data_IF_900596905528
#
_entry.id   IF_900596905528
#
_cell.length_a   1.000
_cell.length_b   1.000
_cell.length_c   1.000
_cell.angle_alpha   90.00
_cell.angle_beta   90.00
_cell.angle_gamma   90.00
#
_symmetry.space_group_name_H-M   'P 1'
#
loop_
_entity.id
_entity.type
_entity.pdbx_description
1 polymer ?
#
# COMPACT_ATOMS: atom_id res chain seq x y z
N UNK A 1 6.56 -21.33 -5.40
CA UNK A 1 5.50 -20.89 -4.29
C UNK A 1 4.14 -21.06 -4.07
N UNK A 2 3.91 -21.15 -2.87
CA UNK A 2 2.23 -21.09 -3.13
C UNK A 2 1.37 -19.36 -3.47
N UNK A 3 0.81 -20.14 -4.34
CA UNK A 3 -0.31 -19.33 -5.68
C UNK A 3 -1.38 -19.49 -5.54
N UNK A 4 -1.44 -19.68 -3.77
CA UNK A 4 -3.14 -18.92 -2.93
C UNK A 4 -3.57 -17.87 -3.12
N UNK A 5 -4.88 -17.44 -2.91
CA UNK A 5 -5.34 -16.20 -2.51
C UNK A 5 -5.17 -15.81 -1.27
N UNK A 6 -4.05 -14.48 -0.66
CA UNK A 6 -3.70 -14.02 0.47
C UNK A 6 -4.07 -12.25 0.58
N UNK A 7 -4.10 -12.25 2.02
CA UNK A 7 -4.57 -11.22 2.37
C UNK A 7 -3.38 -9.96 2.57
N UNK A 8 -2.97 -8.96 1.68
CA UNK A 8 -1.61 -8.08 1.56
C UNK A 8 -1.91 -7.00 2.53
N UNK A 9 -1.14 -6.48 3.04
CA UNK A 9 -0.98 -5.07 3.07
C UNK A 9 0.32 -3.56 2.10
N UNK A 10 -0.39 -3.38 1.03
CA UNK A 10 0.06 -2.45 0.54
C UNK A 10 0.68 -1.11 0.79
N UNK A 11 1.77 -0.67 1.07
CA UNK A 11 2.08 1.18 1.04
C UNK A 11 2.74 1.38 0.30
N UNK A 12 2.07 2.19 -0.26
CA UNK A 12 2.60 3.30 -1.14
C UNK A 12 3.45 4.62 -0.77
N UNK A 13 4.84 5.04 -1.07
CA UNK A 13 4.90 6.19 -0.75
C UNK A 13 6.11 7.74 -1.78
N UNK A 14 4.88 8.20 -2.23
CA UNK A 14 4.71 8.88 -3.54
C UNK A 14 6.27 9.49 -2.76
N UNK A 15 6.62 10.36 -3.78
CA UNK A 15 6.71 11.77 -3.41
C UNK A 15 6.57 13.32 -3.88
N UNK A 16 5.26 13.23 -4.22
CA UNK A 16 4.20 13.89 -4.11
C UNK A 16 3.35 14.24 -2.74
N UNK A 17 3.31 15.00 -2.17
CA UNK A 17 2.71 14.48 -0.78
C UNK A 17 1.17 15.36 -1.12
N UNK A 18 1.00 16.01 -1.92
CA UNK A 18 -0.22 17.17 -2.41
C UNK A 18 -1.70 16.11 -2.29
N UNK A 19 -2.60 16.18 -1.86
CA UNK A 19 -3.96 15.66 -1.61
C UNK A 19 -4.29 15.26 -2.88
N UNK A 20 -3.90 15.75 -3.93
CA UNK A 20 -5.08 15.72 -5.61
C UNK A 20 -3.91 14.48 -6.24
N UNK A 21 -2.54 14.65 -6.32
CA UNK A 21 -1.75 13.32 -6.67
C UNK A 21 -2.19 12.22 -5.63
N UNK A 22 -2.13 12.31 -3.90
CA UNK A 22 -2.09 11.22 -3.64
C UNK A 22 -3.77 10.57 -3.92
N UNK A 23 -4.89 11.65 -4.26
CA UNK A 23 -5.82 10.92 -4.35
C UNK A 23 -6.28 10.27 -6.04
N UNK A 24 -5.78 11.11 -7.01
CA UNK A 24 -5.47 10.49 -8.03
C UNK A 24 -4.47 8.78 -8.53
N UNK A 25 -3.44 9.19 -7.71
CA UNK A 25 -3.12 7.61 -7.35
C UNK A 25 -3.52 6.69 -6.87
N UNK A 26 -4.33 7.04 -6.01
CA UNK A 26 -5.23 5.97 -5.04
C UNK A 26 -6.11 5.57 -5.96
N UNK A 27 -6.79 6.32 -6.67
CA UNK A 27 -8.21 5.60 -7.76
C UNK A 27 -6.98 5.28 -8.60
N UNK A 28 -6.61 5.55 -9.21
CA UNK A 28 -5.73 4.42 -10.17
C UNK A 28 -5.31 3.00 -9.99
N UNK A 29 -4.86 2.96 -8.43
CA UNK A 29 -4.76 1.68 -8.22
C UNK A 29 -5.61 1.41 -7.58
N UNK A 30 -6.87 1.39 -7.16
CA UNK A 30 -8.41 0.93 -6.93
C UNK A 30 -8.69 -0.03 -7.76
N UNK A 31 -8.40 0.73 -9.03
CA UNK A 31 -9.03 -0.10 -10.12
C UNK A 31 -8.41 -0.55 -11.02
N UNK A 32 -6.99 -0.43 -10.83
CA UNK A 32 -6.26 -1.40 -11.15
C UNK A 32 -5.92 -2.67 -10.54
N UNK A 33 -6.19 -2.74 -9.54
CA UNK A 33 -6.36 -3.93 -8.08
C UNK A 33 -7.44 -4.70 -8.67
N UNK A 34 -8.76 -4.20 -8.70
CA UNK A 34 -10.09 -4.15 -8.37
C UNK A 34 -10.18 -4.97 -9.74
N UNK A 35 -9.40 -4.88 -11.11
CA UNK A 35 -9.75 -5.19 -12.17
C UNK A 35 -8.76 -7.03 -12.15
N UNK A 36 -7.23 -6.36 -11.87
CA UNK A 36 -6.40 -7.72 -11.32
C UNK A 36 -6.98 -9.11 -10.23
N UNK A 37 -7.78 -8.40 -9.12
CA UNK A 37 -7.80 -9.33 -8.09
C UNK A 37 -9.39 -9.73 -8.47
N UNK A 38 -10.29 -8.90 -8.96
CA UNK A 38 -11.37 -9.39 -8.65
C UNK A 38 -12.38 -8.50 -7.58
N UNK A 39 -11.81 -8.06 -6.21
CA UNK A 39 -11.95 -7.58 -5.48
C UNK A 39 -11.69 -6.22 -5.25
N UNK A 40 -12.34 -4.88 -4.68
CA UNK A 40 -11.64 -3.86 -4.58
C UNK A 40 -11.18 -3.67 -3.17
N UNK A 41 -9.72 -3.09 -3.36
CA UNK A 41 -8.79 -3.02 -2.18
C UNK A 41 -9.24 -1.84 -1.06
N UNK A 42 -9.45 -2.31 0.51
CA UNK A 42 -9.78 -1.67 1.24
C UNK A 42 -8.82 -0.44 1.77
N UNK A 43 -8.88 0.99 1.50
CA UNK A 43 -8.37 2.20 1.94
C UNK A 43 -8.24 2.16 3.54
N UNK A 44 -6.84 2.34 3.85
CA UNK A 44 -6.68 1.91 5.41
C UNK A 44 -5.90 3.72 5.74
N UNK A 45 -6.88 4.42 5.49
CA UNK A 45 -6.42 6.13 5.61
C UNK A 45 -5.42 6.75 5.06
N UNK A 46 -5.44 7.94 4.41
CA UNK A 46 -4.92 8.23 3.39
C UNK A 46 -4.49 9.43 4.19
N UNK A 47 -3.62 9.56 5.42
CA UNK A 47 -3.44 9.97 6.46
C UNK A 47 -1.69 10.17 6.37
N UNK A 48 -0.91 11.13 6.12
CA UNK A 48 0.69 11.04 6.54
C UNK A 48 1.40 10.92 5.16
N UNK A 49 1.11 11.33 3.80
CA UNK A 49 1.67 11.02 2.68
C UNK A 49 2.17 10.10 2.36
N UNK A 50 1.09 8.72 2.49
CA UNK A 50 1.41 7.34 2.03
C UNK A 50 0.03 6.88 1.57
N UNK A 51 -0.17 6.14 0.80
CA UNK A 51 -1.38 5.52 0.59
C UNK A 51 -1.18 3.84 1.23
N UNK A 52 -2.04 3.45 1.97
CA UNK A 52 -2.30 2.46 2.46
C UNK A 52 -3.68 1.63 2.04
N UNK A 53 -3.49 0.01 1.46
CA UNK A 53 -4.53 -0.93 1.20
C UNK A 53 -4.04 -1.82 1.36
N UNK A 54 -5.80 -2.67 1.59
CA UNK A 54 -6.17 -4.00 2.20
C UNK A 54 -6.27 -4.20 0.63
N UNK A 55 -5.26 -5.59 0.69
CA UNK A 55 -5.92 -6.29 -0.98
C UNK A 55 -5.95 -8.14 -1.13
N UNK A 56 -6.69 -8.66 -1.11
CA UNK A 56 -7.03 -10.19 -1.39
C UNK A 56 -7.02 -10.46 -2.87
N UNK A 57 -5.56 -11.31 -2.73
CA UNK A 57 -5.17 -12.11 -4.15
C UNK A 57 -3.69 -12.64 -4.12
N UNK A 58 -3.21 -12.91 -5.52
CA UNK A 58 -2.08 -13.53 -5.67
C UNK A 58 -1.11 -12.51 -5.57
N UNK A 59 -0.02 -12.88 -5.51
CA UNK A 59 1.12 -12.25 -4.62
C UNK A 59 1.59 -11.51 -5.96
N UNK A 60 1.72 -12.36 -7.05
CA UNK A 60 2.42 -11.90 -8.37
C UNK A 60 1.32 -11.08 -9.19
N UNK A 61 0.18 -11.77 -9.09
CA UNK A 61 -1.27 -10.35 -9.80
C UNK A 61 -1.16 -9.53 -9.32
N UNK A 62 -0.86 -9.21 -7.53
CA UNK A 62 -0.77 -7.73 -7.32
C UNK A 62 0.65 -6.75 -7.63
N UNK A 63 1.20 -7.52 -7.39
CA UNK A 63 2.77 -6.68 -7.79
C UNK A 63 2.97 -6.37 -9.23
N UNK A 64 1.97 -7.31 -10.38
CA UNK A 64 2.22 -6.36 -12.14
C UNK A 64 1.24 -5.32 -11.74
N UNK A 65 0.05 -5.41 -11.06
CA UNK A 65 -0.68 -4.24 -10.80
C UNK A 65 -0.35 -3.29 -10.45
N UNK A 66 0.50 -3.35 -9.28
CA UNK A 66 1.16 -2.02 -9.16
C UNK A 66 1.83 -1.62 -9.48
N UNK A 67 2.97 -2.46 -10.54
CA UNK A 67 4.14 -1.95 -11.43
C UNK A 67 3.82 -1.30 -12.58
N UNK A 68 2.16 -1.90 -13.08
CA UNK A 68 1.56 -0.82 -14.10
C UNK A 68 0.91 0.36 -13.75
N UNK A 69 1.05 0.80 -12.63
CA UNK A 69 0.27 2.08 -11.61
C UNK A 69 1.20 2.65 -11.31
N UNK A 70 2.44 1.93 -10.78
CA UNK A 70 3.10 2.94 -10.02
C UNK A 70 4.60 3.47 -11.39
N UNK A 71 4.43 4.84 -10.98
CA UNK A 71 5.78 4.89 -12.14
C UNK A 71 7.13 4.76 -11.24
N UNK A 72 8.51 4.80 -11.64
CA UNK A 72 9.15 5.03 -11.53
C UNK A 72 9.83 5.32 -10.10
N UNK A 73 9.30 6.39 -9.97
CA UNK A 73 9.47 7.01 -8.29
C UNK A 73 8.83 7.04 -7.78
N UNK A 74 7.74 5.87 -7.60
CA UNK A 74 6.70 5.48 -6.41
C UNK A 74 6.81 4.57 -6.02
N UNK A 75 7.64 4.55 -4.89
CA UNK A 75 7.79 2.95 -3.87
C UNK A 75 6.84 2.57 -3.31
N UNK A 76 6.90 1.31 -3.34
CA UNK A 76 6.11 0.65 -2.44
C UNK A 76 6.75 -0.81 -1.53
N UNK A 77 5.65 -0.81 -0.40
CA UNK A 77 5.74 -1.89 0.28
C UNK A 77 4.55 -2.96 0.22
N UNK A 78 4.79 -4.35 -0.48
CA UNK A 78 3.50 -5.15 -0.24
C UNK A 78 3.74 -6.17 0.34
N UNK A 79 3.54 -6.54 1.61
CA UNK A 79 2.85 -7.63 2.58
C UNK A 79 2.19 -8.46 3.00
N UNK A 80 2.54 -9.47 3.07
CA UNK A 80 1.56 -10.93 3.50
C UNK A 80 1.34 -10.68 4.79
N UNK A 81 0.16 -10.54 4.84
CA UNK A 81 -0.82 -10.51 6.72
C UNK A 81 -1.42 -11.82 6.82
N UNK A 82 -1.97 -12.42 6.03
CA UNK A 82 -3.08 -13.89 6.18
C UNK A 82 -4.03 -13.84 7.15
N UNK A 83 -3.70 -13.51 8.07
CA UNK A 83 -4.82 -13.45 9.35
C UNK A 83 -5.23 -12.35 9.17
N UNK A 84 -5.95 -11.74 9.68
CA UNK A 84 -6.41 -10.57 9.98
C UNK A 84 -6.13 -10.08 11.28
N UNK A 85 -5.03 -8.94 10.95
CA UNK A 85 -4.55 -8.34 12.13
C UNK A 85 -5.40 -7.32 12.98
N UNK A 86 -6.07 -8.21 13.90
CA UNK A 86 -6.87 -7.22 14.31
C UNK A 86 -6.13 -6.12 15.45
N UNK A 87 -6.06 -4.87 15.00
CA UNK A 87 -5.89 -3.63 15.60
C UNK A 87 -4.06 -4.06 15.66
N UNK A 88 -3.64 -4.86 16.01
CA UNK A 88 -1.79 -4.82 16.46
C UNK A 88 -0.43 -4.67 15.58
N UNK A 89 -1.24 -5.08 14.32
CA UNK A 89 0.38 -4.89 13.25
C UNK A 89 0.37 -3.66 12.53
N UNK A 90 -0.99 -2.69 12.45
CA UNK A 90 -0.63 -1.74 12.15
C UNK A 90 -0.19 -0.48 12.75
N UNK A 91 -0.54 -0.75 14.30
CA UNK A 91 0.32 -0.12 15.81
C UNK A 91 2.03 -0.32 15.24
N UNK A 92 2.58 -1.73 15.14
CA UNK A 92 3.91 -1.61 14.71
C UNK A 92 4.67 -0.88 13.74
N UNK A 93 3.39 -1.32 12.34
CA UNK A 93 4.25 -0.56 11.29
C UNK A 93 4.28 0.96 11.27
N UNK A 94 3.12 1.12 11.65
CA UNK A 94 2.90 2.88 11.65
C UNK A 94 4.32 3.01 13.16
N UNK A 95 4.01 2.71 14.42
CA UNK A 95 5.22 2.81 14.88
C UNK A 95 6.60 2.72 14.35
N UNK A 96 7.15 1.47 13.35
CA UNK A 96 8.48 1.72 12.66
C UNK A 96 8.71 2.88 11.73
N UNK A 97 7.27 3.50 10.87
CA UNK A 97 7.37 4.50 10.12
C UNK A 97 7.55 5.80 11.12
N UNK A 98 6.95 5.99 11.96
CA UNK A 98 7.55 7.44 13.12
C UNK A 98 8.81 7.32 13.41
N UNK A 99 9.30 5.97 13.46
CA UNK A 99 10.70 6.26 14.35
C UNK A 99 11.52 6.56 13.16
N UNK A 100 11.38 6.16 11.93
CA UNK A 100 12.46 6.51 10.97
C UNK A 100 12.09 7.94 10.42
N UNK A 101 11.05 8.64 10.59
CA UNK A 101 10.65 10.06 10.19
C UNK A 101 11.39 11.17 11.43
N UNK A 102 11.06 10.32 12.28
CA UNK A 102 11.77 11.47 13.69
C UNK A 102 13.55 11.12 13.87
N UNK A 103 14.08 10.28 12.72
CA UNK A 103 15.76 10.59 12.34
C UNK A 103 16.29 11.05 11.72
N UNK A 104 15.25 11.70 11.07
CA UNK A 104 15.41 12.81 9.75
C UNK A 104 15.88 13.83 10.68
N UNK A 105 17.06 14.77 10.27
CA UNK A 105 17.40 15.85 11.51
C UNK A 105 16.78 17.10 10.33
N UNK A 106 16.41 18.31 11.32
CA UNK A 106 15.75 19.44 9.93
C UNK A 106 17.00 19.91 9.30
N UNK A 107 17.17 19.83 8.17
CA UNK A 107 17.93 21.05 7.36
C UNK A 107 17.45 22.38 7.40
#
# INVERSE_FOLDING_TARGET
MDNSNHMFLVTLFPEAKDKTALGTLARALNTALTKATGEAPQIVHPNTGAICLLVCGEFDTINRALRDVCENDVRYLLVRIDTPFSAFGLSSAHAWFQIRTRQTPPK
#
